data_IF_021600402532
#
_entry.id   IF_021600402532
#
_cell.length_a   1.000
_cell.length_b   1.000
_cell.length_c   1.000
_cell.angle_alpha   90.00
_cell.angle_beta   90.00
_cell.angle_gamma   90.00
#
_symmetry.space_group_name_H-M   'P 1'
#
loop_
_entity.id
_entity.type
_entity.pdbx_description
1 polymer ?
#
# COMPACT_ATOMS: atom_id res chain seq x y z
N UNK A 1 17.97 0.24 15.58
CA UNK A 1 17.47 0.81 14.76
C UNK A 1 16.08 0.63 14.10
N UNK A 2 15.49 1.97 13.99
CA UNK A 2 14.00 1.70 13.26
C UNK A 2 14.29 1.55 11.59
N UNK A 3 13.38 0.16 11.13
CA UNK A 3 13.98 -0.26 10.30
C UNK A 3 13.71 0.45 8.89
N UNK A 4 12.33 1.07 8.96
CA UNK A 4 12.01 1.53 8.05
C UNK A 4 13.22 3.24 7.71
N UNK A 5 13.54 3.69 8.80
CA UNK A 5 14.13 4.79 8.45
C UNK A 5 15.74 4.27 8.43
N UNK A 6 16.55 2.99 8.45
CA UNK A 6 17.46 2.98 7.83
C UNK A 6 17.32 2.22 6.16
N UNK A 7 16.42 1.54 5.98
CA UNK A 7 15.31 1.65 4.91
C UNK A 7 15.93 2.42 3.80
N UNK A 8 14.93 3.92 3.93
CA UNK A 8 14.71 5.23 3.54
C UNK A 8 16.11 5.76 2.76
N UNK A 9 17.06 5.52 4.17
CA UNK A 9 18.34 6.30 3.93
C UNK A 9 19.64 5.56 3.51
N UNK A 10 19.74 4.63 3.76
CA UNK A 10 20.76 3.50 3.27
C UNK A 10 20.18 2.54 1.93
N UNK A 11 19.43 2.24 2.27
CA UNK A 11 18.85 0.99 1.03
C UNK A 11 18.02 1.75 -0.06
N UNK A 12 17.51 2.86 0.03
CA UNK A 12 16.58 3.28 -1.32
C UNK A 12 17.51 3.83 -1.97
N UNK A 13 16.48 3.70 -3.75
CA UNK A 13 17.02 4.29 -4.45
C UNK A 13 16.16 5.18 -5.67
N UNK A 14 16.29 6.24 -6.30
CA UNK A 14 15.25 7.04 -6.77
C UNK A 14 15.27 6.75 -7.95
N UNK A 15 14.28 6.59 -8.58
CA UNK A 15 13.95 7.24 -10.30
C UNK A 15 12.49 7.70 -10.52
N UNK A 16 13.59 8.31 -11.78
CA UNK A 16 12.37 9.85 -12.15
C UNK A 16 11.06 9.38 -13.31
N UNK A 17 11.29 8.05 -13.66
CA UNK A 17 10.79 7.64 -14.68
C UNK A 17 9.71 6.67 -14.58
N UNK A 18 8.54 6.57 -14.70
CA UNK A 18 7.34 7.47 -15.67
C UNK A 18 7.05 8.67 -14.80
N UNK A 19 7.35 8.84 -13.23
CA UNK A 19 7.59 9.35 -12.47
C UNK A 19 8.74 9.19 -11.38
N UNK A 20 8.45 10.77 -10.51
CA UNK A 20 9.78 10.36 -9.51
C UNK A 20 8.91 9.22 -8.39
N UNK A 21 9.63 8.31 -8.06
CA UNK A 21 9.52 7.19 -7.01
C UNK A 21 10.36 6.71 -6.58
N UNK A 22 10.43 6.14 -4.91
CA UNK A 22 12.00 5.38 -4.71
C UNK A 22 11.18 3.78 -4.19
N UNK A 23 12.29 3.24 -4.66
CA UNK A 23 12.41 1.53 -4.15
C UNK A 23 13.43 1.66 -3.22
N UNK A 24 13.12 0.92 -2.22
CA UNK A 24 13.94 0.45 -1.30
C UNK A 24 13.96 -0.71 -0.30
N UNK A 25 14.75 -1.31 0.24
CA UNK A 25 14.81 -2.83 0.59
C UNK A 25 14.14 -2.95 2.36
N UNK A 26 13.96 -3.59 2.91
CA UNK A 26 14.14 -4.53 4.10
C UNK A 26 13.43 -3.25 5.44
N UNK A 27 12.46 -2.19 4.96
CA UNK A 27 11.19 -1.59 5.81
C UNK A 27 10.78 -1.96 6.99
N UNK A 28 10.52 -3.42 6.66
CA UNK A 28 9.86 -4.01 8.00
C UNK A 28 10.51 -4.85 8.79
N UNK A 29 10.05 -5.12 9.96
CA UNK A 29 10.84 -5.90 11.18
C UNK A 29 10.14 -7.53 10.70
N UNK A 30 10.57 -8.93 10.94
CA UNK A 30 10.43 -10.01 11.10
C UNK A 30 9.00 -9.42 11.35
N UNK A 31 8.72 -9.19 13.04
CA UNK A 31 7.77 -9.49 13.67
C UNK A 31 6.08 -8.43 12.62
N UNK A 32 6.63 -7.41 12.54
CA UNK A 32 5.92 -6.69 11.17
C UNK A 32 5.30 -7.61 9.73
N UNK A 33 6.33 -8.22 9.43
CA UNK A 33 6.18 -9.31 8.77
C UNK A 33 4.65 -10.06 8.93
N UNK A 34 5.40 -10.95 10.35
CA UNK A 34 4.58 -11.73 10.58
C UNK A 34 3.22 -11.17 11.19
N UNK A 35 2.67 -10.03 10.84
CA UNK A 35 1.42 -9.34 11.64
C UNK A 35 0.75 -9.89 10.67
N UNK A 36 1.39 -9.33 9.09
CA UNK A 36 0.74 -9.27 7.93
C UNK A 36 -0.07 -10.64 7.13
N UNK A 37 1.48 -11.69 7.94
CA UNK A 37 0.85 -12.89 6.96
C UNK A 37 -0.24 -13.59 7.70
N UNK A 38 -0.13 -13.42 8.65
CA UNK A 38 -1.27 -13.53 10.09
C UNK A 38 -2.68 -13.01 9.89
N UNK A 39 -2.77 -12.00 9.22
CA UNK A 39 -3.75 -10.96 9.19
C UNK A 39 -4.98 -11.73 8.41
N UNK A 40 -6.02 -11.94 8.71
CA UNK A 40 -7.18 -13.05 8.10
C UNK A 40 -7.90 -11.80 6.98
N UNK A 41 -7.96 -11.78 5.25
CA UNK A 41 -8.52 -10.99 4.81
C UNK A 41 -9.48 -12.34 3.83
N UNK A 42 -10.45 -11.46 3.83
CA UNK A 42 -11.55 -12.20 3.29
C UNK A 42 -11.27 -12.67 1.65
N UNK A 43 -11.83 -13.73 1.11
CA UNK A 43 -11.37 -14.09 0.17
C UNK A 43 -13.09 -13.40 -1.30
N UNK A 44 -12.58 -13.07 -2.13
CA UNK A 44 -13.48 -11.93 -2.56
C UNK A 44 -14.70 -13.53 -3.42
N UNK A 45 -13.83 -14.47 -4.12
CA UNK A 45 -14.14 -15.48 -4.87
C UNK A 45 -15.38 -16.49 -3.90
N UNK A 46 -14.99 -16.66 -2.18
CA UNK A 46 -16.16 -16.72 -2.09
C UNK A 46 -17.14 -16.17 -1.12
N UNK A 47 -17.53 -15.40 -1.81
CA UNK A 47 -18.69 -13.81 -1.59
C UNK A 47 -19.34 -13.58 -2.90
N UNK A 48 -19.15 -14.70 -3.76
CA UNK A 48 -19.73 -14.14 -4.83
C UNK A 48 -19.56 -13.25 -5.65
N UNK A 49 -18.40 -12.19 -5.09
CA UNK A 49 -17.72 -11.30 -6.03
C UNK A 49 -16.68 -11.75 -6.76
N UNK A 50 -16.49 -10.92 -7.85
CA UNK A 50 -15.38 -10.18 -8.73
C UNK A 50 -14.56 -9.00 -8.80
N UNK A 51 -13.14 -9.14 -8.91
CA UNK A 51 -12.88 -7.93 -9.05
C UNK A 51 -13.01 -7.44 -10.05
N UNK A 52 -13.14 -6.71 -10.49
CA UNK A 52 -13.78 -4.96 -11.72
C UNK A 52 -12.47 -4.38 -11.74
N UNK A 53 -11.09 -4.30 -11.06
CA UNK A 53 -10.21 -3.27 -11.54
C UNK A 53 -9.77 -2.32 -10.65
N UNK A 54 -10.70 -2.36 -9.37
CA UNK A 54 -10.61 -1.54 -8.65
C UNK A 54 -10.22 -2.24 -6.79
N UNK A 55 -9.96 -1.42 -5.85
CA UNK A 55 -9.74 -2.15 -4.55
C UNK A 55 -11.41 -1.51 -3.61
N UNK A 56 -12.11 -1.02 -4.78
CA UNK A 56 -13.71 -0.81 -3.59
C UNK A 56 -15.12 -1.20 -4.68
N UNK A 57 -14.68 -2.61 -4.80
CA UNK A 57 -15.44 -3.72 -4.74
C UNK A 57 -16.86 -3.36 -3.59
N UNK A 58 -17.61 -4.14 -3.62
CA UNK A 58 -19.05 -3.45 -2.83
C UNK A 58 -18.51 -4.16 -1.50
N UNK A 59 -18.69 -3.22 -0.65
CA UNK A 59 -18.59 -3.67 0.91
C UNK A 59 -16.83 -3.07 0.96
N UNK A 60 -16.35 -3.08 0.07
CA UNK A 60 -14.84 -2.17 0.05
C UNK A 60 -14.80 -1.20 0.19
N UNK A 61 -15.89 -0.44 -0.80
CA UNK A 61 -15.87 0.87 -1.15
C UNK A 61 -16.92 1.64 0.15
N UNK A 62 -17.76 1.09 0.39
CA UNK A 62 -18.29 1.50 2.24
C UNK A 62 -17.42 2.69 3.30
N UNK A 63 -16.07 1.63 3.18
CA UNK A 63 -15.25 2.11 4.14
C UNK A 63 -14.59 3.33 3.79
N UNK A 64 -15.10 4.04 2.76
CA UNK A 64 -13.64 5.31 2.50
C UNK A 64 -14.92 6.13 1.73
N UNK A 65 -16.46 6.39 2.14
CA UNK A 65 -17.00 6.83 1.55
C UNK A 65 -17.72 7.16 3.13
N UNK A 66 -17.32 8.12 3.50
CA UNK A 66 -18.06 9.04 5.08
C UNK A 66 -19.31 8.57 4.87
N UNK A 67 -20.02 8.30 6.06
CA UNK A 67 -21.52 8.26 6.50
C UNK A 67 -22.03 6.97 5.35
N UNK A 68 -21.59 6.25 4.77
CA UNK A 68 -21.94 4.98 4.01
C UNK A 68 -21.09 3.55 4.18
N UNK A 69 -21.31 3.73 5.77
CA UNK A 69 -21.22 2.17 6.10
C UNK A 69 -22.46 1.78 6.25
N UNK A 70 -22.65 0.83 5.12
CA UNK A 70 -23.64 0.08 4.52
C UNK A 70 -24.11 -0.72 5.45
N UNK A 71 -24.68 0.12 6.80
CA UNK A 71 -25.03 -0.80 7.98
C UNK A 71 -25.32 -1.55 8.55
N UNK A 72 -23.60 -2.34 8.59
CA UNK A 72 -22.57 -3.39 9.06
C UNK A 72 -22.62 -4.59 8.08
N UNK A 73 -23.29 -4.76 6.87
CA UNK A 73 -23.02 -5.49 6.10
C UNK A 73 -21.55 -5.41 4.94
N UNK A 74 -21.03 -4.48 5.10
CA UNK A 74 -19.77 -4.76 4.10
C UNK A 74 -18.76 -5.80 4.87
N UNK A 75 -18.37 -6.22 3.35
CA UNK A 75 -16.97 -7.27 3.17
C UNK A 75 -15.99 -6.40 3.42
N UNK A 76 -15.21 -6.58 4.14
CA UNK A 76 -14.18 -5.91 4.03
C UNK A 76 -13.13 -6.71 3.57
N UNK A 77 -12.38 -6.92 2.32
CA UNK A 77 -11.21 -7.15 1.62
C UNK A 77 -9.63 -6.76 1.74
N UNK A 78 -9.73 -5.89 2.93
CA UNK A 78 -8.47 -5.45 3.38
C UNK A 78 -9.02 -5.01 5.02
N UNK A 79 -7.72 -4.82 5.75
CA UNK A 79 -7.69 -4.84 7.02
C UNK A 79 -6.85 -3.54 6.75
N UNK A 80 -7.59 -2.12 7.43
CA UNK A 80 -7.00 -0.99 8.14
C UNK A 80 -6.43 -1.19 9.32
N UNK A 81 -5.13 -1.16 9.90
CA UNK A 81 -4.42 -0.94 11.54
C UNK A 81 -5.01 0.30 11.87
N UNK A 82 -5.88 0.46 12.74
CA UNK A 82 -6.52 1.55 13.15
C UNK A 82 -6.64 1.50 14.85
N UNK A 83 -7.06 1.96 15.61
CA UNK A 83 -6.86 2.62 17.28
C UNK A 83 -8.01 0.94 17.39
N UNK A 84 -8.57 0.97 17.10
CA UNK A 84 -9.63 -0.24 18.04
C UNK A 84 -9.13 -1.76 17.42
N UNK A 85 -8.48 -1.94 16.49
CA UNK A 85 -7.82 -3.16 16.11
C UNK A 85 -5.85 -3.04 16.39
N UNK A 86 -5.54 -2.54 16.86
CA UNK A 86 -3.86 -1.93 17.80
C UNK A 86 -3.42 -3.33 18.20
N UNK A 87 -3.96 -3.65 18.95
CA UNK A 87 -3.41 -4.74 20.04
C UNK A 87 -3.43 -6.20 18.66
N UNK A 88 -4.09 -6.58 17.97
CA UNK A 88 -3.52 -7.41 16.96
C UNK A 88 -2.68 -7.03 16.28
N UNK A 89 -1.83 -5.81 16.08
CA UNK A 89 -0.93 -5.31 15.26
C UNK A 89 -0.08 -4.30 16.27
N UNK A 90 1.12 -4.74 17.32
CA UNK A 90 1.37 -3.98 18.14
C UNK A 90 2.70 -3.62 17.07
N UNK A 91 3.81 -4.26 16.12
CA UNK A 91 4.60 -4.03 15.26
C UNK A 91 4.05 -2.98 14.04
N UNK A 92 3.01 -3.68 13.70
CA UNK A 92 2.40 -2.64 12.65
C UNK A 92 2.33 -1.21 13.30
N UNK A 93 1.54 -1.26 14.91
CA UNK A 93 1.81 0.32 15.31
C UNK A 93 3.24 1.09 15.53
N UNK A 94 3.93 0.39 15.73
CA UNK A 94 5.16 0.89 16.39
C UNK A 94 5.77 1.11 15.04
N UNK A 95 5.59 0.76 13.71
CA UNK A 95 5.75 1.32 12.47
C UNK A 95 5.02 2.47 11.96
N UNK A 96 3.88 2.11 12.01
CA UNK A 96 2.94 3.60 12.09
C UNK A 96 3.51 4.69 12.95
N UNK A 97 3.92 4.40 14.04
CA UNK A 97 4.28 5.61 15.00
C UNK A 97 5.64 5.89 14.58
N UNK A 98 6.90 5.18 14.13
CA UNK A 98 7.88 5.43 13.69
C UNK A 98 7.76 6.67 12.50
N UNK A 99 6.80 6.15 11.77
CA UNK A 99 6.45 6.99 9.95
C UNK A 99 5.80 8.30 10.84
N UNK A 100 4.73 8.58 11.59
CA UNK A 100 4.46 9.77 12.22
C UNK A 100 5.15 10.43 13.14
N UNK A 101 6.49 10.15 13.34
CA UNK A 101 7.46 10.65 14.03
C UNK A 101 7.87 11.80 13.41
N UNK A 102 8.02 13.29 13.90
CA UNK A 102 8.23 14.00 13.32
C UNK A 102 10.09 14.37 12.55
N UNK A 103 10.72 13.50 13.43
CA UNK A 103 12.01 12.99 12.63
C UNK A 103 11.85 12.18 11.03
N UNK A 104 10.89 10.91 10.93
CA UNK A 104 10.75 10.19 9.65
C UNK A 104 10.08 11.29 8.85
N UNK A 105 8.91 11.93 9.34
CA UNK A 105 7.82 12.62 8.16
C UNK A 105 8.58 13.87 7.53
N UNK A 106 10.00 14.46 8.31
CA UNK A 106 10.67 15.71 7.57
C UNK A 106 11.38 15.19 6.78
N UNK A 107 11.77 13.44 6.98
CA UNK A 107 12.88 13.04 6.01
C UNK A 107 12.10 12.90 4.81
N UNK A 108 11.21 11.93 4.55
CA UNK A 108 10.30 12.17 3.57
C UNK A 108 9.99 12.95 3.05
N UNK A 109 9.19 14.13 3.91
CA UNK A 109 8.92 15.54 3.57
C UNK A 109 10.00 16.11 2.35
N UNK A 110 10.90 15.69 2.58
CA UNK A 110 12.37 16.36 1.77
C UNK A 110 12.53 15.98 0.49
N UNK A 111 12.71 14.26 0.89
CA UNK A 111 12.58 13.41 -0.25
C UNK A 111 11.56 13.16 -1.21
N UNK A 112 10.49 13.54 -1.06
CA UNK A 112 9.04 13.85 -2.36
C UNK A 112 8.82 15.23 -2.20
N UNK A 113 9.43 15.99 -1.36
CA UNK A 113 9.25 17.71 -2.13
C UNK A 113 7.77 17.90 -1.92
N UNK A 114 7.29 17.42 -0.37
CA UNK A 114 6.06 17.49 -0.11
C UNK A 114 5.72 17.91 1.39
N UNK A 115 5.42 18.55 2.10
CA UNK A 115 4.90 19.03 3.14
C UNK A 115 3.84 17.48 3.79
N UNK A 116 4.78 17.34 5.30
CA UNK A 116 3.13 16.01 5.44
C UNK A 116 3.57 16.55 7.07
N UNK A 117 3.77 17.84 7.48
CA UNK A 117 4.29 18.07 8.60
C UNK A 117 2.29 18.00 9.32
N UNK A 118 1.15 18.44 8.78
CA UNK A 118 -0.21 18.13 9.24
C UNK A 118 -1.15 17.06 8.77
N UNK A 119 -0.42 15.73 8.53
CA UNK A 119 -0.80 14.12 7.61
C UNK A 119 -0.53 13.55 8.90
N UNK A 120 -1.54 12.38 8.62
CA UNK A 120 -2.05 10.92 9.18
C UNK A 120 -1.33 9.97 8.40
N UNK A 121 -0.62 9.12 9.53
CA UNK A 121 -0.07 7.85 8.02
C UNK A 121 -1.41 6.83 8.26
N UNK A 122 -1.32 6.64 7.29
CA UNK A 122 -2.89 5.27 6.86
C UNK A 122 -2.41 4.11 6.60
N UNK A 123 -2.10 2.93 7.38
CA UNK A 123 -2.01 1.98 6.45
C UNK A 123 -2.41 0.71 6.46
N UNK A 124 -2.69 -0.27 5.29
CA UNK A 124 -3.78 -1.52 5.49
C UNK A 124 -3.19 -2.15 4.65
N UNK A 125 -3.41 -3.49 5.39
CA UNK A 125 -2.98 -5.05 5.35
C UNK A 125 -3.94 -5.65 3.85
N UNK A 126 -3.30 -6.12 2.92
CA UNK A 126 -3.65 -6.35 1.50
C UNK A 126 -3.66 -7.59 1.54
N UNK A 127 -4.35 -8.39 0.65
CA UNK A 127 -4.19 -10.13 0.11
C UNK A 127 -4.96 -10.28 -1.28
N UNK A 128 -4.28 -9.80 -2.41
CA UNK A 128 -4.61 -10.22 -3.01
C UNK A 128 -4.65 -11.73 -3.82
N UNK A 129 -5.61 -12.15 -4.08
CA UNK A 129 -5.63 -13.29 -5.17
C UNK A 129 -6.09 -13.55 -6.34
N UNK A 130 -6.17 -14.73 -6.68
CA UNK A 130 -6.30 -15.34 -8.51
C UNK A 130 -7.67 -14.31 -9.19
N UNK A 131 -7.25 -13.37 -10.28
CA UNK A 131 -8.25 -12.46 -10.56
C UNK A 131 -8.13 -11.40 -10.36
N UNK A 132 -7.87 -10.99 -9.51
CA UNK A 132 -6.98 -9.53 -8.84
C UNK A 132 -6.40 -8.81 -10.09
N UNK A 133 -7.03 -7.68 -10.35
CA UNK A 133 -6.51 -6.46 -11.10
C UNK A 133 -6.90 -5.43 -10.86
N UNK A 134 -5.98 -3.88 -10.78
CA UNK A 134 -6.17 -3.10 -10.48
C UNK A 134 -5.81 -1.70 -12.43
N UNK A 135 -7.06 -1.17 -12.37
CA UNK A 135 -7.03 -0.48 -13.50
C UNK A 135 -6.00 0.89 -13.23
N UNK A 136 -5.42 1.10 -14.37
CA UNK A 136 -4.21 2.84 -13.94
C UNK A 136 -5.54 3.92 -13.78
N UNK A 137 -4.70 4.34 -12.53
CA UNK A 137 -5.18 5.56 -11.77
C UNK A 137 -4.56 6.28 -11.65
N UNK A 138 -4.64 7.30 -11.18
CA UNK A 138 -3.81 7.90 -10.02
C UNK A 138 -5.18 8.33 -8.90
N UNK A 139 -3.54 8.59 -7.66
CA UNK A 139 -4.65 8.67 -6.24
C UNK A 139 -5.44 9.66 -6.49
N UNK A 140 -6.17 9.68 -5.00
CA UNK A 140 -7.16 10.77 -4.68
C UNK A 140 -6.08 12.20 -4.45
N UNK A 141 -6.50 13.45 -4.26
CA UNK A 141 -5.80 14.53 -3.57
C UNK A 141 -5.27 14.53 -2.27
N UNK A 142 -6.12 13.66 -1.40
CA UNK A 142 -6.16 13.58 -0.09
C UNK A 142 -4.99 12.83 0.15
N UNK A 143 -4.45 11.58 -0.42
CA UNK A 143 -3.38 11.31 -0.50
C UNK A 143 -2.01 12.35 -0.75
N UNK A 144 -1.18 12.48 0.27
CA UNK A 144 0.25 13.36 0.10
C UNK A 144 1.31 12.49 -0.50
N UNK A 145 1.03 11.21 -0.25
CA UNK A 145 2.12 10.16 -0.70
C UNK A 145 1.23 8.64 -0.35
N UNK A 146 1.83 7.64 -1.91
CA UNK A 146 1.42 6.64 -1.54
C UNK A 146 2.81 5.52 -1.71
N UNK A 147 2.56 4.62 -0.86
CA UNK A 147 3.57 3.58 -1.14
C UNK A 147 2.90 2.33 -0.61
N UNK A 148 3.42 1.17 -1.57
CA UNK A 148 2.85 -0.10 -0.84
C UNK A 148 4.85 -0.93 -0.63
N UNK A 149 4.57 -1.65 0.36
CA UNK A 149 5.67 -2.58 0.76
C UNK A 149 4.82 -4.03 0.50
N UNK A 150 5.71 -5.14 -0.21
CA UNK A 150 5.43 -6.18 -0.60
C UNK A 150 6.45 -7.19 0.50
N UNK A 151 5.48 -8.13 0.72
CA UNK A 151 5.46 -10.00 1.42
C UNK A 151 5.31 -10.75 0.68
N UNK A 152 6.65 -11.00 -0.06
CA UNK A 152 6.83 -11.98 -1.45
C UNK A 152 7.28 -13.70 -0.50
N UNK A 153 6.41 -14.30 0.84
CA UNK A 153 6.79 -15.37 1.32
C UNK A 153 6.21 -16.75 0.71
N UNK A 154 5.66 -16.38 -0.52
CA UNK A 154 5.47 -17.87 -0.97
C UNK A 154 5.84 -18.07 -2.05
N UNK A 155 6.84 -17.21 -3.09
CA UNK A 155 7.81 -17.00 -4.14
C UNK A 155 6.98 -16.92 -5.40
N UNK A 156 5.99 -16.47 -5.30
CA UNK A 156 4.97 -15.73 -6.38
C UNK A 156 5.92 -15.07 -7.50
N UNK A 157 5.84 -14.83 -8.65
CA UNK A 157 6.58 -14.23 -9.77
C UNK A 157 6.65 -12.54 -9.20
N UNK A 158 7.54 -12.29 -9.31
CA UNK A 158 8.42 -10.80 -8.92
C UNK A 158 7.09 -9.65 -10.22
N UNK A 159 6.83 -10.67 -10.79
CA UNK A 159 5.83 -9.75 -12.12
C UNK A 159 4.48 -9.24 -11.55
N UNK A 160 4.32 -9.81 -10.38
CA UNK A 160 2.84 -9.33 -9.70
C UNK A 160 3.03 -8.04 -8.35
N UNK A 161 4.38 -7.09 -8.85
CA UNK A 161 4.60 -5.55 -8.41
C UNK A 161 3.40 -5.19 -8.81
N UNK A 162 3.63 -3.78 -8.69
CA UNK A 162 2.41 -2.74 -8.98
C UNK A 162 2.94 -2.22 -10.39
N UNK A 163 2.23 -2.09 -11.42
CA UNK A 163 2.84 -1.57 -12.64
C UNK A 163 2.69 -0.08 -12.69
N UNK A 164 3.37 1.12 -13.17
CA UNK A 164 3.49 1.90 -13.54
C UNK A 164 3.40 2.64 -14.88
N UNK A 165 2.55 3.66 -15.25
CA UNK A 165 1.95 3.82 -16.54
C UNK A 165 3.19 5.33 -17.10
N UNK A 166 3.16 5.28 -18.15
CA UNK A 166 3.15 7.05 -18.46
C UNK A 166 2.13 7.66 -19.15
N UNK A 167 1.87 8.81 -19.46
CA UNK A 167 0.73 9.74 -19.77
C UNK A 167 -0.76 9.03 -20.72
N UNK A 168 -0.15 8.13 -21.45
CA UNK A 168 -0.94 7.22 -22.55
C UNK A 168 -1.43 6.32 -22.30
N UNK A 169 -0.69 5.85 -21.13
CA UNK A 169 -1.37 5.09 -20.33
C UNK A 169 -1.15 4.07 -20.67
N UNK A 170 0.01 3.53 -21.39
CA UNK A 170 0.93 2.42 -21.70
C UNK A 170 2.11 2.17 -20.57
N UNK A 171 1.99 0.43 -19.66
CA UNK A 171 2.47 0.14 -19.03
C UNK A 171 4.21 0.43 -19.54
N UNK A 172 4.85 1.38 -18.54
CA UNK A 172 6.50 1.18 -18.82
C UNK A 172 7.47 1.03 -17.97
N UNK A 173 6.89 0.18 -16.43
CA UNK A 173 7.52 -0.26 -15.44
C UNK A 173 6.98 -0.99 -14.77
N UNK A 174 7.13 -2.67 -14.09
CA UNK A 174 6.81 -2.87 -13.05
C UNK A 174 7.94 -2.73 -11.96
N UNK A 175 7.16 -2.65 -10.49
CA UNK A 175 8.01 -2.22 -9.45
C UNK A 175 7.73 -3.89 -9.27
N UNK A 176 8.51 -4.52 -8.80
CA UNK A 176 8.85 -6.09 -8.49
C UNK A 176 8.53 -6.41 -7.45
N UNK A 177 7.62 -7.77 -7.71
CA UNK A 177 7.03 -7.93 -6.11
C UNK A 177 8.36 -8.86 -5.55
N UNK A 178 8.69 -8.10 -4.31
CA UNK A 178 10.12 -8.50 -3.54
C UNK A 178 9.47 -9.26 -2.82
N UNK A 179 10.04 -9.81 -1.62
CA UNK A 179 9.94 -9.72 -0.37
C UNK A 179 10.69 -8.59 0.71
N UNK A 180 9.82 -8.12 1.57
CA UNK A 180 10.35 -7.01 2.51
C UNK A 180 11.30 -6.23 0.95
N UNK A 181 10.14 -5.32 0.40
CA UNK A 181 10.21 -4.73 -0.74
C UNK A 181 9.73 -3.70 -1.24
N UNK A 182 9.50 -2.16 -1.12
CA UNK A 182 8.72 -1.02 -1.25
C UNK A 182 9.12 -0.13 -2.30
N UNK A 183 8.10 0.52 -2.75
CA UNK A 183 8.43 2.33 -2.97
C UNK A 183 7.04 2.80 -2.38
N UNK A 184 7.72 4.16 -2.73
CA UNK A 184 6.69 5.31 -2.61
C UNK A 184 6.72 6.70 -3.70
N UNK A 185 5.77 7.07 -3.95
CA UNK A 185 5.95 8.40 -4.50
C UNK A 185 5.01 9.16 -4.46
N UNK A 186 5.16 10.78 -4.67
CA UNK A 186 4.40 11.39 -4.35
C UNK A 186 3.01 11.51 -4.67
N UNK A 187 1.92 11.37 -4.50
CA UNK A 187 0.42 11.49 -5.33
C UNK A 187 -0.02 12.60 -6.15
N UNK A 188 0.11 12.59 -7.33
CA UNK A 188 -0.36 13.90 -8.46
C UNK A 188 -0.87 12.94 -9.63
N UNK A 189 -1.58 14.24 -10.59
CA UNK A 189 -2.43 13.80 -11.43
C UNK A 189 -1.64 12.79 -12.77
N UNK A 190 -0.58 12.73 -12.74
CA UNK A 190 0.38 12.17 -13.50
C UNK A 190 0.88 11.23 -13.38
N UNK A 191 0.17 10.47 -11.82
CA UNK A 191 1.50 9.75 -11.39
C UNK A 191 0.40 7.82 -11.30
N UNK A 192 0.68 7.47 -12.59
CA UNK A 192 -0.67 6.58 -13.12
C UNK A 192 -0.28 5.17 -12.48
N UNK A 193 -0.41 4.79 -11.88
CA UNK A 193 -0.32 2.73 -11.55
C UNK A 193 -1.68 1.79 -11.34
N UNK A 194 -1.30 0.72 -11.48
CA UNK A 194 -2.50 -0.50 -11.32
C UNK A 194 -1.58 -1.71 -11.24
N UNK A 195 -2.15 -2.61 -11.67
CA UNK A 195 -1.54 -3.78 -11.81
C UNK A 195 -2.42 -4.77 -12.86
N UNK A 196 -1.99 -5.05 -14.37
CA UNK A 196 -2.29 -5.81 -14.95
C UNK A 196 -2.93 -7.06 -14.47
N UNK A 197 -3.76 -7.79 -15.25
CA UNK A 197 -4.80 -8.81 -14.86
C UNK A 197 -3.03 -9.67 -15.25
N UNK A 198 -2.72 -10.87 -13.82
CA UNK A 198 -1.81 -11.34 -13.83
C UNK A 198 -2.28 -12.74 -12.97
N UNK A 199 -1.80 -14.24 -12.97
CA UNK A 199 -1.40 -15.08 -12.28
C UNK A 199 -1.26 -15.04 -11.35
N UNK A 200 -2.01 -15.01 -10.12
CA UNK A 200 -1.01 -15.00 -8.76
C UNK A 200 -1.96 -16.74 -8.23
N UNK A 201 -1.02 -17.79 -8.31
CA UNK A 201 -0.98 -18.90 -7.55
C UNK A 201 -1.68 -18.86 -6.68
N UNK A 202 -1.12 -18.62 -5.57
CA UNK A 202 -1.70 -18.63 -4.14
C UNK A 202 -1.97 -17.01 -3.36
N UNK A 203 -1.18 -16.13 -3.28
CA UNK A 203 -1.59 -14.71 -2.77
C UNK A 203 -0.27 -13.75 -2.73
N UNK A 204 -1.28 -12.81 -3.16
CA UNK A 204 0.12 -11.06 -3.14
C UNK A 204 -0.35 -10.22 -2.00
N UNK A 205 0.67 -10.76 -0.84
CA UNK A 205 0.41 -9.67 0.49
C UNK A 205 1.06 -8.52 0.29
N UNK A 206 0.96 -7.68 0.72
CA UNK A 206 1.59 -6.15 0.80
C UNK A 206 0.56 -5.64 1.93
N UNK A 207 1.67 -4.48 2.70
CA UNK A 207 0.66 -3.27 2.62
C UNK A 207 0.75 -1.61 2.26
N UNK A 208 -0.20 -1.17 2.02
CA UNK A 208 -0.49 -0.03 1.47
C UNK A 208 -0.29 1.06 2.77
N UNK A 209 1.23 1.87 2.26
CA UNK A 209 1.09 3.17 3.27
C UNK A 209 0.79 4.35 2.89
N UNK A 210 -0.11 5.52 3.18
CA UNK A 210 -0.23 6.59 3.27
C UNK A 210 0.10 7.71 4.01
N UNK A 211 0.56 8.59 3.50
CA UNK A 211 0.22 9.95 4.08
C UNK A 211 -0.73 11.02 3.23
N UNK A 212 -2.20 10.74 4.78
CA UNK A 212 -3.54 11.57 4.41
C UNK A 212 -3.79 12.72 4.80
N UNK A 213 -4.65 13.57 4.18
CA UNK A 213 -4.80 14.91 5.34
C UNK A 213 -5.84 14.90 5.92
N UNK A 214 -6.47 13.62 6.02
CA UNK A 214 -7.77 13.46 7.10
C UNK A 214 -6.99 12.32 8.02
N UNK A 215 -7.95 12.44 9.10
CA UNK A 215 -7.56 11.53 10.42
C UNK A 215 -8.51 9.72 10.18
N UNK A 216 -7.15 9.17 10.73
CA UNK A 216 -7.13 7.65 10.17
C UNK A 216 -7.48 7.34 11.61
#
# INVERSE_FOLDING_TARGET
MMNFLNSILNKSKKYEFPFDHWEYDDPLSDQSIEEIIKTDIPDVSKHNLNYDGTRAIDGGAAEFREGIASGGKAIKFRCFVTKENASQFPHLVKFINELQSKKVSEIISKMINKDLSNSYVRVEVICDREGFWLKPHCDIKEKLMSGLIFVNKTNESEDLGTDFYNEKLEKVKTVPYKHNYGYLFTSGPNTWHGMEKKKIARERRCIQVNYVTFKT
#
